data_IF_048045409190
#
_entry.id   IF_048045409190
#
_cell.length_a   1.000
_cell.length_b   1.000
_cell.length_c   1.000
_cell.angle_alpha   90.00
_cell.angle_beta   90.00
_cell.angle_gamma   90.00
#
_symmetry.space_group_name_H-M   'P 1'
#
loop_
_entity.id
_entity.type
_entity.pdbx_description
1 polymer ?
#
# COMPACT_ATOMS: atom_id res chain seq x y z
N UNK A 1 57.86 -32.71 21.27
CA UNK A 1 58.25 -32.50 19.69
C UNK A 1 57.36 -33.62 18.79
N UNK A 2 56.69 -33.28 18.17
CA UNK A 2 55.93 -33.54 17.43
C UNK A 2 54.29 -34.22 18.18
N UNK A 3 53.08 -34.70 18.57
CA UNK A 3 52.28 -33.71 17.87
C UNK A 3 51.41 -34.55 16.80
N UNK A 4 50.43 -35.45 16.87
CA UNK A 4 49.10 -35.95 16.27
C UNK A 4 48.86 -36.30 14.96
N UNK A 5 48.62 -37.39 14.79
CA UNK A 5 46.80 -37.80 14.81
C UNK A 5 45.73 -37.32 13.98
N UNK A 6 45.21 -37.81 12.81
CA UNK A 6 44.40 -39.31 12.99
C UNK A 6 43.88 -39.13 11.61
N UNK A 7 43.26 -40.16 10.90
CA UNK A 7 42.20 -41.35 11.00
C UNK A 7 40.67 -41.37 10.06
N UNK A 8 41.30 -42.63 8.94
CA UNK A 8 39.42 -42.51 8.98
C UNK A 8 39.24 -41.94 7.23
N UNK A 9 39.08 -42.71 6.26
CA UNK A 9 38.18 -43.03 5.26
C UNK A 9 36.86 -42.26 5.14
N UNK A 10 36.50 -42.10 3.97
CA UNK A 10 35.45 -42.95 3.22
C UNK A 10 34.87 -42.55 1.96
N UNK A 11 35.10 -43.08 0.80
CA UNK A 11 34.75 -43.01 -0.88
C UNK A 11 33.77 -42.20 -1.24
N UNK A 12 34.25 -41.89 -2.41
CA UNK A 12 33.95 -42.00 -4.12
C UNK A 12 32.86 -40.97 -4.71
N UNK A 13 33.50 -39.44 -6.23
CA UNK A 13 33.32 -38.91 -6.09
C UNK A 13 31.96 -40.08 -7.40
N UNK A 14 30.99 -39.34 -7.46
CA UNK A 14 29.80 -39.76 -8.43
C UNK A 14 29.42 -38.28 -9.26
N UNK A 15 29.69 -38.12 -10.65
CA UNK A 15 28.75 -36.82 -11.16
C UNK A 15 27.72 -37.35 -12.13
N UNK A 16 26.84 -37.02 -11.62
CA UNK A 16 25.25 -37.20 -12.27
C UNK A 16 25.52 -36.73 -13.85
N UNK A 17 24.73 -38.35 -14.35
CA UNK A 17 24.29 -38.12 -16.15
C UNK A 17 24.03 -36.99 -16.60
N UNK A 18 24.02 -37.02 -17.73
CA UNK A 18 23.17 -36.21 -18.75
C UNK A 18 22.45 -37.41 -19.70
N UNK A 19 21.03 -37.26 -19.35
CA UNK A 19 20.32 -37.85 -20.92
C UNK A 19 18.49 -37.72 -20.78
N UNK A 20 18.44 -36.65 -20.95
CA UNK A 20 16.64 -36.50 -20.70
C UNK A 20 16.38 -35.46 -21.41
N UNK A 21 16.63 -35.12 -22.59
CA UNK A 21 16.10 -34.40 -24.30
C UNK A 21 15.02 -35.09 -24.27
N UNK A 22 13.39 -34.40 -23.89
CA UNK A 22 12.29 -34.58 -24.63
C UNK A 22 11.97 -33.29 -24.18
N UNK A 23 11.49 -32.49 -25.52
CA UNK A 23 10.40 -31.35 -25.70
C UNK A 23 10.72 -29.68 -25.38
N UNK A 24 11.62 -29.52 -26.19
CA UNK A 24 11.29 -27.81 -26.57
C UNK A 24 10.05 -27.87 -27.41
N UNK A 25 9.02 -27.69 -26.26
CA UNK A 25 7.56 -27.67 -27.59
C UNK A 25 7.95 -25.77 -27.51
N UNK A 26 8.38 -25.54 -29.03
CA UNK A 26 8.00 -23.87 -29.94
C UNK A 26 6.29 -23.88 -29.85
N UNK A 27 5.96 -23.76 -28.60
CA UNK A 27 4.89 -23.08 -28.69
C UNK A 27 4.65 -21.46 -28.70
N UNK A 28 4.58 -21.64 -30.31
CA UNK A 28 4.56 -20.22 -30.93
C UNK A 28 2.61 -19.73 -30.30
N UNK A 29 2.96 -19.05 -29.31
CA UNK A 29 1.53 -17.50 -29.44
C UNK A 29 0.63 -18.04 -28.45
N UNK A 30 0.48 -18.47 -27.50
CA UNK A 30 -0.92 -18.29 -27.01
C UNK A 30 -0.99 -18.46 -25.56
N UNK A 31 0.07 -18.62 -24.28
CA UNK A 31 0.40 -17.94 -23.21
C UNK A 31 0.20 -17.06 -22.59
N UNK A 32 0.62 -15.70 -23.17
CA UNK A 32 0.39 -14.74 -22.90
C UNK A 32 -0.75 -14.02 -22.80
N UNK A 33 -2.10 -14.56 -24.02
CA UNK A 33 -3.27 -13.67 -24.28
C UNK A 33 -4.10 -14.59 -23.07
N UNK A 34 -4.11 -15.59 -22.72
CA UNK A 34 -4.30 -16.55 -21.59
C UNK A 34 -3.96 -16.46 -20.27
N UNK A 35 -3.14 -15.69 -19.96
CA UNK A 35 -2.87 -14.93 -18.79
C UNK A 35 -3.41 -13.75 -18.53
N UNK A 36 -3.32 -12.97 -19.51
CA UNK A 36 -4.20 -11.40 -19.40
C UNK A 36 -5.77 -11.73 -19.25
N UNK A 37 -6.51 -12.39 -19.92
CA UNK A 37 -7.56 -13.07 -19.99
C UNK A 37 -7.91 -13.40 -18.67
N UNK A 38 -7.09 -14.55 -18.02
CA UNK A 38 -6.65 -14.66 -16.50
C UNK A 38 -6.81 -13.15 -15.55
N UNK A 39 -5.97 -12.33 -15.77
CA UNK A 39 -6.00 -11.34 -15.11
C UNK A 39 -7.07 -10.37 -15.35
N UNK A 40 -7.63 -9.94 -16.17
CA UNK A 40 -8.67 -9.54 -16.38
C UNK A 40 -9.77 -9.67 -15.95
N UNK A 41 -10.12 -11.33 -15.89
CA UNK A 41 -11.39 -12.07 -15.15
C UNK A 41 -11.30 -11.85 -14.14
N UNK A 42 -9.61 -12.37 -13.34
CA UNK A 42 -9.76 -12.41 -11.80
C UNK A 42 -10.04 -10.57 -11.11
N UNK A 43 -9.10 -10.22 -11.56
CA UNK A 43 -9.74 -8.50 -11.47
C UNK A 43 -10.90 -7.64 -11.19
N UNK A 44 -11.56 -8.10 -12.59
CA UNK A 44 -12.66 -7.93 -12.70
C UNK A 44 -13.53 -8.37 -11.60
N UNK A 45 -13.86 -9.61 -11.53
CA UNK A 45 -14.22 -10.19 -10.39
C UNK A 45 -14.47 -9.44 -8.66
N UNK A 46 -13.16 -9.17 -8.39
CA UNK A 46 -12.54 -8.23 -7.26
C UNK A 46 -13.12 -6.84 -6.75
N UNK A 47 -12.96 -6.14 -8.44
CA UNK A 47 -14.00 -4.98 -8.72
C UNK A 47 -15.45 -5.02 -8.52
N UNK A 48 -15.74 -5.87 -9.44
CA UNK A 48 -17.05 -6.26 -9.35
C UNK A 48 -17.80 -6.57 -7.99
N UNK A 49 -17.36 -7.19 -7.24
CA UNK A 49 -17.35 -7.81 -6.00
C UNK A 49 -17.47 -6.27 -5.31
N UNK A 50 -16.40 -5.51 -5.09
CA UNK A 50 -16.32 -4.21 -4.60
C UNK A 50 -17.63 -3.00 -4.67
N UNK A 51 -17.78 -3.24 -5.96
CA UNK A 51 -18.80 -2.35 -6.13
C UNK A 51 -20.42 -2.52 -5.55
N UNK A 52 -20.58 -3.33 -6.18
CA UNK A 52 -22.01 -4.53 -5.41
C UNK A 52 -21.71 -4.28 -4.05
N UNK A 53 -20.84 -4.85 -3.35
CA UNK A 53 -20.81 -4.72 -1.93
C UNK A 53 -21.05 -3.11 -1.37
N UNK A 54 -20.71 -1.72 -1.69
CA UNK A 54 -20.79 -0.40 -1.81
C UNK A 54 -22.05 -0.16 -2.46
N UNK A 55 -22.44 -0.29 -3.09
CA UNK A 55 -24.07 -0.14 -3.29
C UNK A 55 -24.89 -0.94 -2.76
N UNK A 56 -24.14 -2.01 -2.08
CA UNK A 56 -25.65 -3.16 -1.02
C UNK A 56 -25.62 -2.12 0.22
N UNK A 57 -24.49 -1.96 0.72
CA UNK A 57 -24.35 -0.85 1.66
C UNK A 57 -24.94 0.47 1.65
N UNK A 58 -24.24 0.97 0.59
CA UNK A 58 -25.71 2.47 0.36
C UNK A 58 -26.84 2.45 0.33
N UNK A 59 -27.45 1.33 -0.20
CA UNK A 59 -29.05 0.82 -0.20
C UNK A 59 -29.24 0.73 1.29
N UNK A 60 -28.74 0.07 2.01
CA UNK A 60 -28.95 -0.50 3.28
C UNK A 60 -28.81 0.75 4.48
N UNK A 61 -28.15 1.85 4.21
CA UNK A 61 -27.78 3.16 4.89
C UNK A 61 -26.94 2.71 5.99
N UNK A 62 -25.40 1.80 6.01
CA UNK A 62 -24.93 1.28 6.80
C UNK A 62 -23.62 2.39 6.10
N UNK A 63 -23.25 3.18 7.18
CA UNK A 63 -22.12 3.90 7.65
C UNK A 63 -20.51 3.21 7.11
N UNK A 64 -20.89 1.75 7.49
CA UNK A 64 -19.56 1.01 7.84
C UNK A 64 -19.16 0.81 6.47
N UNK A 65 -17.15 0.83 5.98
CA UNK A 65 -17.38 0.33 4.86
C UNK A 65 -17.18 -0.73 4.90
N UNK A 66 -17.40 -0.97 3.46
CA UNK A 66 -18.15 -1.95 3.07
C UNK A 66 -17.14 -2.70 2.31
N UNK A 67 -15.80 -1.76 1.99
CA UNK A 67 -14.57 -3.03 1.71
C UNK A 67 -13.73 -3.55 2.62
N UNK A 68 -14.25 -2.91 3.75
CA UNK A 68 -13.79 -3.97 5.45
C UNK A 68 -14.44 -5.06 5.51
N UNK A 69 -15.63 -5.58 5.06
CA UNK A 69 -16.21 -6.39 5.29
C UNK A 69 -16.16 -7.52 4.49
N UNK A 70 -16.03 -6.55 2.99
CA UNK A 70 -15.62 -7.75 1.71
C UNK A 70 -14.25 -8.77 2.04
N UNK A 71 -13.21 -7.78 2.90
CA UNK A 71 -12.39 -8.54 3.26
C UNK A 71 -12.49 -9.76 3.73
N UNK A 72 -13.23 -9.20 5.63
CA UNK A 72 -13.69 -10.07 6.41
C UNK A 72 -14.70 -11.67 6.09
N UNK A 73 -15.18 -11.22 5.18
CA UNK A 73 -16.01 -12.40 4.43
C UNK A 73 -15.36 -13.34 3.00
N UNK A 74 -14.71 -12.47 3.04
CA UNK A 74 -13.49 -13.39 1.65
C UNK A 74 -12.97 -14.20 2.43
N UNK A 75 -12.19 -14.01 3.46
CA UNK A 75 -11.16 -14.55 4.66
C UNK A 75 -11.76 -15.43 5.15
N UNK A 76 -13.25 -15.50 5.75
CA UNK A 76 -13.96 -16.24 6.67
C UNK A 76 -14.15 -17.14 5.22
N UNK A 77 -14.56 -17.11 4.23
CA UNK A 77 -15.07 -18.59 3.22
C UNK A 77 -13.93 -18.83 2.99
N UNK A 78 -12.57 -18.00 2.25
CA UNK A 78 -11.66 -18.81 2.72
C UNK A 78 -10.70 -20.32 3.91
N UNK A 79 -11.14 -19.30 4.60
CA UNK A 79 -11.08 -20.60 6.06
C UNK A 79 -11.84 -21.33 6.13
N UNK A 80 -12.97 -21.07 5.79
CA UNK A 80 -14.02 -22.26 5.87
C UNK A 80 -14.16 -23.51 4.67
N UNK A 81 -13.56 -23.12 3.47
CA UNK A 81 -12.93 -23.72 2.18
C UNK A 81 -11.76 -24.54 2.61
N UNK A 82 -10.69 -24.27 3.49
CA UNK A 82 -9.45 -24.73 3.82
C UNK A 82 -9.59 -25.63 5.44
N UNK A 83 -10.70 -25.60 5.69
CA UNK A 83 -11.34 -26.69 6.64
C UNK A 83 -12.09 -27.91 6.04
N UNK A 84 -12.96 -27.33 5.13
CA UNK A 84 -13.87 -28.70 4.18
C UNK A 84 -12.59 -29.27 3.30
N UNK A 85 -12.03 -28.18 2.66
CA UNK A 85 -11.24 -29.13 1.47
C UNK A 85 -9.81 -28.03 1.08
N UNK A 86 -8.93 -28.04 1.66
CA UNK A 86 -7.47 -27.10 1.40
C UNK A 86 -6.93 -27.34 0.12
N UNK A 87 -7.48 -27.90 -0.45
CA UNK A 87 -7.16 -28.05 -2.59
C UNK A 87 -8.32 -27.04 -3.08
N UNK A 88 -9.71 -26.96 -2.34
CA UNK A 88 -10.62 -25.91 -3.00
C UNK A 88 -9.85 -24.61 -2.52
N UNK A 89 -9.69 -24.10 -1.30
CA UNK A 89 -9.11 -23.05 -1.09
C UNK A 89 -7.82 -22.48 -1.69
N UNK A 90 -7.14 -23.55 -1.84
CA UNK A 90 -5.75 -23.18 -2.97
C UNK A 90 -6.21 -22.97 -4.15
N UNK A 91 -6.73 -23.70 -4.40
CA UNK A 91 -7.17 -23.17 -5.92
C UNK A 91 -8.33 -22.33 -6.27
N UNK A 92 -8.85 -21.46 -5.64
CA UNK A 92 -9.68 -20.40 -5.23
C UNK A 92 -8.38 -19.03 -5.33
N UNK A 93 -7.63 -19.44 -3.81
CA UNK A 93 -6.14 -18.65 -3.99
C UNK A 93 -5.28 -18.23 -5.44
N UNK A 94 -5.21 -19.62 -5.87
CA UNK A 94 -4.35 -19.58 -7.22
C UNK A 94 -4.97 -18.82 -8.11
N UNK A 95 -6.49 -18.99 -8.09
CA UNK A 95 -7.30 -18.09 -9.23
C UNK A 95 -7.12 -16.90 -9.01
N UNK A 96 -7.45 -16.19 -8.25
CA UNK A 96 -7.33 -14.84 -7.53
C UNK A 96 -5.46 -13.93 -7.77
N UNK A 97 -4.81 -14.91 -8.01
CA UNK A 97 -3.48 -14.71 -7.56
C UNK A 97 -2.88 -13.50 -8.90
N UNK A 98 -3.21 -14.02 -10.10
CA UNK A 98 -3.12 -12.56 -11.21
C UNK A 98 -3.24 -11.11 -10.33
N UNK A 99 -4.40 -11.36 -10.43
CA UNK A 99 -5.46 -10.15 -9.56
C UNK A 99 -4.48 -9.37 -8.07
N UNK A 100 -4.35 -9.91 -7.36
CA UNK A 100 -3.50 -9.97 -6.32
C UNK A 100 -1.85 -9.45 -6.62
N UNK A 101 -1.23 -9.99 -7.80
CA UNK A 101 -0.21 -10.11 -7.76
C UNK A 101 0.14 -8.43 -8.07
N UNK A 102 -0.93 -8.13 -9.56
CA UNK A 102 -1.02 -6.70 -9.98
C UNK A 102 -1.63 -5.58 -9.32
N UNK A 103 -2.87 -5.94 -8.18
CA UNK A 103 -3.09 -5.28 -7.02
C UNK A 103 -1.72 -4.55 -6.73
N UNK A 104 -0.88 -5.33 -5.49
CA UNK A 104 0.24 -5.36 -5.12
C UNK A 104 1.33 -4.92 -5.82
N UNK A 105 1.50 -5.08 -7.26
CA UNK A 105 2.63 -4.17 -7.85
C UNK A 105 1.81 -2.67 -8.15
N UNK A 106 0.77 -2.35 -8.22
CA UNK A 106 0.34 -1.16 -8.62
C UNK A 106 0.23 -0.23 -7.00
N UNK A 107 -0.40 -1.00 -5.55
CA UNK A 107 -1.08 -0.60 -4.62
C UNK A 107 -0.39 0.60 -4.24
N UNK A 108 0.81 1.63 -4.40
CA UNK A 108 1.31 2.68 -3.71
C UNK A 108 0.89 3.94 -4.82
N UNK A 109 0.36 3.40 -5.93
CA UNK A 109 -0.42 4.44 -6.77
C UNK A 109 -1.79 4.93 -6.64
N UNK A 110 -2.66 3.78 -6.14
CA UNK A 110 -3.75 4.04 -5.89
C UNK A 110 -4.41 4.43 -5.11
N UNK A 111 -3.24 5.69 -3.67
CA UNK A 111 -3.60 6.06 -2.87
C UNK A 111 -2.80 7.54 -3.18
N UNK A 112 -1.84 7.78 -3.96
CA UNK A 112 -1.37 8.71 -4.07
C UNK A 112 -2.28 10.21 -4.35
N UNK A 113 -3.88 9.50 -5.22
CA UNK A 113 -4.38 11.21 -4.99
C UNK A 113 -4.56 11.73 -4.34
N UNK A 114 -4.62 10.93 -3.06
CA UNK A 114 -4.48 12.33 -1.81
C UNK A 114 -3.41 13.37 -1.27
N UNK A 115 -1.93 12.39 -1.98
CA UNK A 115 -1.19 13.13 -2.32
C UNK A 115 -0.91 14.50 -3.00
N UNK A 116 -1.54 14.04 -4.26
CA UNK A 116 -1.31 14.93 -5.55
C UNK A 116 -1.78 16.12 -5.06
N UNK A 117 -3.30 16.20 -4.72
CA UNK A 117 -4.35 17.50 -4.12
C UNK A 117 -3.95 17.81 -3.39
N UNK A 118 -2.84 17.38 -2.27
CA UNK A 118 -2.27 17.68 -0.95
C UNK A 118 -2.00 19.41 -0.94
N UNK A 119 -1.54 19.90 -1.76
CA UNK A 119 -1.13 21.35 -2.23
C UNK A 119 -2.48 22.26 -1.73
N UNK A 120 -3.91 21.62 -2.48
CA UNK A 120 -5.32 22.33 -2.44
C UNK A 120 -5.39 22.46 -0.96
N UNK A 121 -5.37 20.72 -0.52
CA UNK A 121 -5.98 21.03 0.37
C UNK A 121 -5.26 21.31 1.64
N UNK A 122 -4.09 21.83 2.04
CA UNK A 122 -3.58 22.20 3.31
C UNK A 122 -3.32 23.93 2.40
N UNK A 123 -3.98 24.51 1.97
CA UNK A 123 -3.81 25.90 1.47
C UNK A 123 -4.67 26.71 2.52
N UNK A 124 -5.56 26.22 2.93
CA UNK A 124 -6.98 27.07 3.97
C UNK A 124 -6.61 26.52 5.57
N UNK A 125 -5.14 25.43 5.81
CA UNK A 125 -5.06 25.16 7.05
C UNK A 125 -3.66 26.26 7.38
N UNK A 126 -4.34 26.96 8.47
CA UNK A 126 -3.07 27.95 9.14
C UNK A 126 -1.92 27.33 9.40
N UNK A 127 -0.51 27.87 9.57
CA UNK A 127 0.35 27.53 9.72
C UNK A 127 0.50 27.25 11.24
N UNK A 128 0.41 27.71 11.80
CA UNK A 128 0.18 27.40 13.44
C UNK A 128 -0.43 25.96 13.42
N UNK A 129 -1.84 25.42 13.18
CA UNK A 129 -2.26 24.15 13.04
C UNK A 129 -1.27 23.19 12.28
N UNK A 130 -0.56 23.67 11.07
CA UNK A 130 0.53 22.81 10.50
C UNK A 130 1.72 22.07 11.40
N UNK A 131 1.86 23.56 12.25
CA UNK A 131 3.27 23.03 13.44
C UNK A 131 2.78 22.02 14.35
N UNK A 132 1.64 22.35 14.82
CA UNK A 132 0.72 21.36 15.64
C UNK A 132 0.55 20.15 15.33
N UNK A 133 0.61 19.79 13.82
CA UNK A 133 -0.03 18.47 13.54
C UNK A 133 1.55 17.90 13.49
N UNK A 134 3.11 18.83 13.17
CA UNK A 134 4.28 18.08 13.11
C UNK A 134 4.36 17.88 14.32
N UNK A 135 4.30 18.47 15.40
CA UNK A 135 4.38 18.20 16.33
C UNK A 135 4.19 17.35 16.87
N UNK A 136 2.57 16.88 16.74
CA UNK A 136 1.76 14.97 17.36
C UNK A 136 2.59 14.51 16.08
N UNK A 137 3.09 14.30 15.07
CA UNK A 137 3.92 13.19 13.78
C UNK A 137 5.19 13.07 14.82
N UNK A 138 5.85 13.74 14.64
CA UNK A 138 7.12 13.57 15.21
C UNK A 138 7.25 13.10 17.03
N UNK A 139 6.42 13.89 17.95
CA UNK A 139 6.56 13.28 19.07
C UNK A 139 5.58 11.87 19.33
N UNK A 140 4.39 11.76 18.73
CA UNK A 140 3.53 10.59 18.82
C UNK A 140 4.40 9.22 17.93
N UNK A 141 5.10 9.57 17.24
CA UNK A 141 6.01 8.88 16.03
C UNK A 141 7.08 8.14 17.15
N UNK A 142 7.63 9.07 18.12
CA UNK A 142 8.54 8.29 18.98
C UNK A 142 7.76 7.52 20.17
N UNK A 143 6.42 7.99 20.65
CA UNK A 143 5.97 7.78 21.60
C UNK A 143 5.29 6.41 21.30
N UNK A 144 4.61 5.67 20.38
CA UNK A 144 3.61 4.73 19.94
C UNK A 144 4.86 3.84 19.75
N UNK A 145 6.08 4.40 19.30
CA UNK A 145 7.30 3.24 18.68
C UNK A 145 7.72 2.48 19.96
N UNK A 146 7.98 3.19 21.02
CA UNK A 146 8.65 2.90 22.18
C UNK A 146 7.38 1.76 22.93
N UNK A 147 5.72 2.32 22.75
CA UNK A 147 4.80 1.61 23.44
C UNK A 147 4.95 0.21 22.56
N UNK A 148 4.70 0.27 21.21
CA UNK A 148 4.54 -0.76 20.35
C UNK A 148 5.71 -1.99 20.46
N UNK A 149 7.07 -0.84 20.86
CA UNK A 149 7.92 -2.20 21.00
C UNK A 149 8.25 -2.76 22.44
N UNK A 150 8.13 -2.32 23.33
CA UNK A 150 8.03 -2.67 24.80
C UNK A 150 6.79 -4.02 24.70
N UNK A 151 5.33 -3.08 24.41
CA UNK A 151 4.38 -4.06 24.21
C UNK A 151 4.61 -5.92 23.65
N UNK A 152 5.16 -5.23 22.64
CA UNK A 152 5.44 -6.67 21.56
C UNK A 152 6.50 -7.33 22.40
N UNK A 153 7.48 -7.33 23.27
CA UNK A 153 8.65 -7.78 23.90
C UNK A 153 7.81 -8.35 25.16
N UNK A 154 6.74 -7.72 25.82
CA UNK A 154 6.50 -7.92 27.03
C UNK A 154 5.36 -9.21 27.06
N UNK A 155 4.46 -9.04 25.67
CA UNK A 155 3.50 -10.27 25.36
C UNK A 155 4.44 -11.52 24.95
N UNK A 156 5.44 -11.24 24.49
CA UNK A 156 6.70 -12.57 24.11
C UNK A 156 7.04 -12.63 25.23
N UNK A 157 7.27 -12.76 26.14
CA UNK A 157 7.85 -12.88 27.00
C UNK A 157 6.88 -14.23 27.99
N UNK A 158 5.25 -13.30 28.14
CA UNK A 158 4.72 -14.39 28.66
C UNK A 158 4.34 -15.61 27.42
N UNK A 159 3.96 -14.91 26.22
CA UNK A 159 3.77 -16.19 25.33
C UNK A 159 4.60 -17.23 25.06
N UNK A 160 5.81 -16.91 25.02
CA UNK A 160 7.19 -18.08 24.61
C UNK A 160 7.01 -18.78 23.39
N UNK A 161 5.97 -18.20 22.18
CA UNK A 161 6.26 -18.84 20.91
C UNK A 161 7.49 -19.22 20.45
N UNK A 162 7.81 -20.18 20.01
CA UNK A 162 8.83 -20.49 19.23
C UNK A 162 8.86 -20.02 17.63
N UNK A 163 9.65 -18.97 17.12
CA UNK A 163 9.87 -18.66 15.92
C UNK A 163 10.03 -19.76 14.75
N UNK A 164 8.75 -19.35 13.81
CA UNK A 164 8.94 -20.01 12.33
C UNK A 164 9.23 -18.58 11.27
N UNK A 165 10.24 -18.65 10.82
CA UNK A 165 10.33 -17.89 9.26
C UNK A 165 8.97 -17.59 8.48
N UNK A 166 8.63 -16.38 8.17
CA UNK A 166 7.21 -16.30 7.46
C UNK A 166 7.86 -16.74 5.80
N UNK A 167 7.30 -17.21 5.33
CA UNK A 167 6.77 -17.97 4.03
C UNK A 167 6.89 -16.73 2.88
N UNK A 168 7.93 -17.13 2.18
CA UNK A 168 8.41 -15.32 1.42
C UNK A 168 6.90 -15.14 0.67
N UNK A 169 6.36 -14.27 0.71
CA UNK A 169 5.52 -13.66 -0.62
C UNK A 169 6.31 -13.66 -2.01
N UNK A 170 5.45 -14.33 -3.15
CA UNK A 170 6.17 -14.04 -4.23
C UNK A 170 5.42 -12.72 -4.54
N UNK A 171 6.78 -11.53 -5.24
CA UNK A 171 6.79 -10.52 -5.32
C UNK A 171 6.25 -10.50 -6.71
N UNK A 172 5.93 -9.12 -7.22
CA UNK A 172 5.41 -8.79 -8.66
C UNK A 172 6.45 -8.36 -9.58
N UNK A 173 6.70 -8.65 -10.88
CA UNK A 173 7.63 -8.51 -11.54
C UNK A 173 8.07 -7.15 -11.84
N UNK A 174 9.48 -6.68 -11.95
CA UNK A 174 9.79 -5.61 -12.54
C UNK A 174 9.39 -4.82 -13.65
N UNK A 175 8.94 -3.35 -13.70
CA UNK A 175 8.43 -2.35 -14.49
C UNK A 175 9.72 -3.02 -15.45
N UNK A 176 9.37 -2.57 -17.47
CA UNK A 176 9.67 -3.00 -18.34
C UNK A 176 10.17 -1.64 -19.31
N UNK A 177 10.90 -1.96 -19.76
CA UNK A 177 11.13 -0.35 -20.38
C UNK A 177 10.45 0.37 -21.33
N UNK A 178 9.58 -0.98 -21.88
CA UNK A 178 8.34 -0.75 -23.24
C UNK A 178 7.35 -0.34 -22.35
N UNK A 179 6.69 -0.59 -20.88
CA UNK A 179 5.73 0.16 -20.52
C UNK A 179 6.43 1.35 -20.26
N UNK A 180 7.48 1.85 -20.30
CA UNK A 180 7.42 2.79 -19.15
C UNK A 180 7.46 3.86 -21.03
N UNK A 181 8.16 3.45 -21.92
CA UNK A 181 8.25 4.32 -23.15
C UNK A 181 5.99 4.44 -23.92
N UNK A 182 5.54 3.15 -23.20
CA UNK A 182 4.20 3.31 -23.75
C UNK A 182 3.30 4.48 -22.91
N UNK A 183 3.69 4.46 -21.72
CA UNK A 183 3.33 5.48 -20.56
C UNK A 183 3.41 6.68 -20.96
N UNK A 184 5.16 7.39 -21.84
CA UNK A 184 5.78 8.35 -22.27
C UNK A 184 4.43 8.85 -23.37
N UNK A 185 4.01 7.73 -24.13
CA UNK A 185 3.39 8.14 -25.58
C UNK A 185 2.01 8.39 -25.40
N UNK A 186 1.07 7.76 -24.35
CA UNK A 186 0.36 8.35 -23.76
C UNK A 186 0.02 9.82 -22.99
N UNK A 187 1.04 9.51 -22.14
CA UNK A 187 1.19 11.04 -21.61
C UNK A 187 1.58 12.26 -22.70
N UNK A 188 2.13 12.28 -23.71
CA UNK A 188 2.44 13.57 -24.35
C UNK A 188 1.55 13.54 -25.70
N UNK A 189 0.72 12.21 -26.32
CA UNK A 189 -0.31 12.65 -26.89
C UNK A 189 -1.49 13.00 -26.14
N UNK A 190 -1.90 12.81 -25.14
CA UNK A 190 -2.94 13.06 -24.46
C UNK A 190 -2.92 13.88 -24.08
N UNK A 191 -1.70 14.74 -23.53
CA UNK A 191 -1.61 16.40 -22.91
C UNK A 191 -1.57 16.98 -23.91
N UNK A 192 -1.57 16.96 -25.49
CA UNK A 192 -1.49 17.89 -26.48
C UNK A 192 -2.43 17.49 -27.11
N UNK A 193 -3.37 16.98 -27.00
CA UNK A 193 -4.90 16.75 -26.98
C UNK A 193 -5.70 17.42 -25.92
N UNK A 194 -5.07 17.53 -25.07
CA UNK A 194 -5.85 18.35 -23.51
C UNK A 194 -5.84 19.95 -23.87
N UNK A 195 -4.79 20.06 -24.58
CA UNK A 195 -3.71 21.51 -25.18
C UNK A 195 -4.76 21.80 -26.19
N UNK A 196 -4.84 21.69 -27.09
CA UNK A 196 -5.63 22.10 -28.30
C UNK A 196 -7.68 22.03 -28.00
N UNK A 197 -7.34 20.77 -27.67
CA UNK A 197 -9.21 20.77 -27.43
C UNK A 197 -9.33 20.30 -25.64
N UNK A 198 -9.49 21.53 -24.65
CA UNK A 198 -9.44 21.15 -24.02
C UNK A 198 -10.95 19.76 -23.08
N UNK A 199 -12.01 20.12 -23.46
CA UNK A 199 -12.93 19.39 -23.74
C UNK A 199 -13.49 18.25 -24.76
N UNK A 200 -12.15 17.58 -25.57
CA UNK A 200 -12.69 16.73 -26.53
C UNK A 200 -13.66 15.42 -25.59
N UNK A 201 -13.40 15.21 -24.70
CA UNK A 201 -13.97 14.22 -24.29
C UNK A 201 -15.05 14.64 -22.70
N UNK A 202 -15.96 15.72 -23.23
CA UNK A 202 -17.15 16.33 -23.04
C UNK A 202 -16.78 17.20 -21.74
N UNK A 203 -15.76 16.93 -20.94
CA UNK A 203 -15.62 18.07 -19.71
C UNK A 203 -13.90 18.28 -19.85
N UNK A 204 -13.48 18.94 -18.85
CA UNK A 204 -11.76 19.35 -18.54
C UNK A 204 -11.16 18.13 -18.05
N UNK A 205 -12.16 17.63 -16.80
CA UNK A 205 -11.43 16.58 -15.98
C UNK A 205 -11.25 15.44 -16.50
N UNK A 206 -12.39 15.05 -17.63
CA UNK A 206 -12.02 13.85 -18.35
C UNK A 206 -10.61 13.89 -19.65
N UNK A 207 -10.99 15.09 -20.26
CA UNK A 207 -9.72 15.30 -21.23
C UNK A 207 -8.52 15.61 -20.39
N UNK A 208 -8.14 15.78 -19.38
CA UNK A 208 -7.44 16.17 -18.61
C UNK A 208 -6.43 14.52 -17.32
N UNK A 209 -7.56 13.54 -17.83
CA UNK A 209 -7.67 12.24 -16.57
C UNK A 209 -6.43 11.31 -17.31
N UNK A 210 -6.34 11.04 -18.80
CA UNK A 210 -5.24 10.62 -19.37
C UNK A 210 -3.72 10.91 -19.18
N UNK A 211 -3.42 12.50 -19.35
CA UNK A 211 -2.47 12.21 -19.09
C UNK A 211 -1.84 12.70 -17.86
N UNK A 212 -2.85 12.95 -16.60
CA UNK A 212 -2.49 12.56 -15.15
C UNK A 212 -2.62 11.66 -14.74
N UNK A 213 -3.32 10.94 -15.52
CA UNK A 213 -2.84 9.13 -15.03
C UNK A 213 -1.56 8.75 -15.46
N UNK A 214 -1.57 8.80 -16.99
CA UNK A 214 0.10 8.86 -17.11
C UNK A 214 1.72 9.47 -16.50
N UNK A 215 0.82 10.71 -16.37
CA UNK A 215 2.37 11.40 -15.09
C UNK A 215 2.16 10.85 -13.99
N UNK A 216 1.20 10.33 -13.16
CA UNK A 216 1.39 9.44 -11.85
C UNK A 216 1.69 8.08 -11.86
N UNK A 217 1.47 7.50 -13.00
CA UNK A 217 2.06 6.31 -13.33
C UNK A 217 3.45 6.23 -13.71
N UNK A 218 3.99 7.32 -14.69
CA UNK A 218 5.63 7.27 -14.91
C UNK A 218 6.35 8.02 -13.50
N UNK A 219 5.80 8.60 -13.05
CA UNK A 219 6.54 9.46 -11.55
C UNK A 219 6.62 7.65 -11.00
N UNK A 220 5.70 7.05 -10.84
CA UNK A 220 5.84 5.64 -9.86
C UNK A 220 7.11 4.66 -10.32
N UNK A 221 7.18 4.95 -11.65
CA UNK A 221 7.96 3.64 -12.43
C UNK A 221 9.35 3.99 -12.58
N UNK A 222 9.78 5.14 -12.73
CA UNK A 222 10.81 6.24 -12.43
C UNK A 222 11.35 5.94 -10.97
N UNK A 223 10.19 6.12 -9.79
CA UNK A 223 10.46 6.15 -8.58
C UNK A 223 11.09 4.93 -8.50
N UNK A 224 10.25 4.03 -8.92
CA UNK A 224 10.71 2.47 -8.30
C UNK A 224 12.27 1.84 -8.85
N UNK A 225 12.42 2.96 -10.02
CA UNK A 225 14.13 2.51 -10.60
C UNK A 225 15.25 3.63 -9.65
N UNK A 226 14.51 4.24 -9.24
CA UNK A 226 15.76 5.02 -8.42
C UNK A 226 16.97 3.69 -7.34
N UNK A 227 17.99 4.22 -7.01
CA UNK A 227 18.84 3.69 -6.46
C UNK A 227 18.71 3.51 -4.98
N UNK A 228 18.90 2.61 -4.34
CA UNK A 228 18.90 2.53 -2.99
C UNK A 228 18.85 3.43 -1.81
N UNK A 229 19.93 4.05 -2.00
CA UNK A 229 20.58 5.03 -1.64
C UNK A 229 19.42 6.19 -1.66
N UNK A 230 18.93 6.70 -2.74
CA UNK A 230 17.88 7.71 -3.24
C UNK A 230 16.36 7.33 -2.93
N UNK A 231 16.05 6.34 -3.17
CA UNK A 231 14.70 5.69 -2.84
C UNK A 231 14.46 6.26 -1.06
N UNK A 232 15.61 6.52 -0.18
CA UNK A 232 15.62 6.61 1.03
C UNK A 232 14.66 7.90 1.27
N UNK A 233 15.05 8.89 0.79
CA UNK A 233 14.74 10.19 0.33
C UNK A 233 13.35 10.29 -0.57
N UNK A 234 13.78 9.78 -1.80
CA UNK A 234 12.70 10.08 -2.79
C UNK A 234 12.12 8.30 -2.86
N UNK A 235 11.08 8.04 -2.02
CA UNK A 235 9.84 6.90 -2.24
C UNK A 235 9.50 7.39 -3.76
N UNK A 236 8.64 5.89 -3.94
CA UNK A 236 8.54 6.21 -5.27
C UNK A 236 6.87 7.09 -5.46
N UNK A 237 5.94 6.67 -4.24
CA UNK A 237 5.17 7.21 -3.77
C UNK A 237 4.89 9.09 -3.95
N UNK A 238 6.32 9.86 -3.70
CA UNK A 238 6.44 10.86 -3.48
C UNK A 238 7.10 11.48 -4.80
N UNK A 239 7.63 10.57 -5.84
CA UNK A 239 8.27 10.78 -7.54
C UNK A 239 6.48 10.93 -7.93
N UNK A 240 5.73 9.99 -7.50
CA UNK A 240 4.86 9.78 -8.13
C UNK A 240 3.84 10.94 -8.07
N UNK A 241 4.05 11.76 -6.93
CA UNK A 241 3.10 12.95 -6.48
C UNK A 241 3.60 14.13 -7.43
N UNK A 242 5.05 14.36 -7.18
CA UNK A 242 5.47 15.63 -7.51
C UNK A 242 5.76 15.31 -9.57
N UNK A 243 5.43 14.20 -9.76
CA UNK A 243 5.33 13.92 -11.61
C UNK A 243 4.05 14.69 -12.00
N UNK A 244 3.12 14.02 -11.03
CA UNK A 244 1.78 14.22 -11.06
C UNK A 244 1.39 16.24 -10.89
N UNK A 245 1.93 16.41 -10.00
CA UNK A 245 2.02 17.44 -9.47
C UNK A 245 2.73 18.76 -10.49
N UNK A 246 4.39 18.47 -11.25
CA UNK A 246 4.73 19.17 -12.26
C UNK A 246 4.05 19.06 -13.43
N UNK A 247 3.29 18.14 -13.86
CA UNK A 247 2.15 18.27 -15.36
C UNK A 247 1.30 18.78 -14.95
N UNK A 248 0.61 18.87 -13.80
CA UNK A 248 -0.24 19.73 -13.38
C UNK A 248 -0.12 21.15 -13.87
N UNK A 249 1.13 21.61 -12.94
CA UNK A 249 1.74 22.72 -12.91
C UNK A 249 1.78 23.37 -14.31
N UNK A 250 2.72 22.49 -15.48
CA UNK A 250 2.77 22.59 -16.91
C UNK A 250 1.87 22.85 -17.50
N UNK A 251 1.07 22.06 -17.13
CA UNK A 251 -0.67 22.12 -18.09
C UNK A 251 -1.50 23.49 -17.60
N UNK A 252 -1.54 23.85 -16.29
CA UNK A 252 -2.11 24.34 -15.93
C UNK A 252 -1.20 26.25 -16.50
N UNK A 253 -0.13 26.39 -16.44
CA UNK A 253 0.83 27.56 -17.07
C UNK A 253 0.88 27.57 -18.54
N UNK A 254 0.10 26.13 -19.31
CA UNK A 254 0.22 26.75 -20.84
C UNK A 254 -1.15 27.30 -21.17
N UNK A 255 -2.10 26.18 -20.39
CA UNK A 255 -4.03 26.51 -20.70
C UNK A 255 -4.43 27.72 -20.25
N UNK A 256 -3.37 28.60 -19.09
CA UNK A 256 -3.85 29.92 -17.89
C UNK A 256 -4.91 29.29 -17.14
N UNK A 257 -5.05 28.07 -16.85
CA UNK A 257 -6.18 27.62 -15.91
C UNK A 257 -5.41 27.87 -14.56
N UNK A 258 -4.17 27.65 -14.40
CA UNK A 258 -3.61 27.53 -13.29
C UNK A 258 -3.81 26.51 -12.71
N UNK A 259 -2.59 25.82 -11.48
CA UNK A 259 -2.54 24.51 -11.08
C UNK A 259 -3.65 24.31 -10.48
N UNK A 260 -4.40 24.95 -9.90
CA UNK A 260 -5.34 24.65 -8.82
C UNK A 260 -6.76 24.32 -9.48
N UNK A 261 -6.99 24.50 -10.37
CA UNK A 261 -8.25 24.04 -12.02
C UNK A 261 -7.62 22.89 -12.03
N UNK A 262 -6.57 22.45 -12.43
CA UNK A 262 -5.79 20.86 -12.86
C UNK A 262 -5.93 20.37 -11.85
N UNK A 263 -5.88 20.11 -10.36
CA UNK A 263 -5.66 19.82 -9.40
C UNK A 263 -6.98 18.97 -8.94
N UNK A 264 -8.27 19.98 -9.43
CA UNK A 264 -9.40 19.86 -8.84
C UNK A 264 -10.07 18.99 -10.02
N UNK A 265 -9.53 19.35 -11.15
CA UNK A 265 -10.84 18.39 -12.63
C UNK A 265 -8.65 16.61 -11.87
N UNK A 266 -7.98 16.43 -11.35
CA UNK A 266 -7.66 15.26 -10.94
C UNK A 266 -8.33 14.58 -10.21
N UNK A 267 -9.02 15.48 -9.29
CA UNK A 267 -10.00 14.46 -8.36
C UNK A 267 -11.16 15.11 -7.81
N UNK A 268 -12.23 14.98 -8.51
CA UNK A 268 -13.31 15.95 -8.89
C UNK A 268 -14.29 14.91 -7.73
N UNK A 269 -13.92 14.18 -7.47
CA UNK A 269 -14.97 13.55 -6.04
C UNK A 269 -16.24 13.27 -6.66
N UNK A 270 -16.33 13.13 -7.74
CA UNK A 270 -17.96 12.99 -8.94
C UNK A 270 -17.67 11.88 -9.86
N UNK A 271 -18.43 11.35 -9.27
CA UNK A 271 -18.38 9.58 -9.89
C UNK A 271 -18.95 9.65 -11.41
N UNK A 272 -19.72 11.18 -11.84
CA UNK A 272 -20.60 11.28 -13.52
C UNK A 272 -19.18 12.14 -13.79
N UNK A 273 -18.20 12.65 -13.72
CA UNK A 273 -16.94 13.48 -14.24
C UNK A 273 -15.77 13.00 -13.11
N UNK A 274 -15.46 11.63 -13.78
CA UNK A 274 -14.20 11.30 -12.50
C UNK A 274 -13.04 12.04 -13.26
N UNK A 275 -11.95 12.32 -12.29
CA UNK A 275 -10.53 12.76 -12.79
C UNK A 275 -9.81 10.89 -12.75
N UNK A 276 -8.32 11.60 -13.02
CA UNK A 276 -7.13 10.52 -12.86
C UNK A 276 -7.50 9.46 -11.24
N UNK A 277 -7.49 11.04 -10.22
CA UNK A 277 -7.42 10.83 -9.11
C UNK A 277 -8.38 10.02 -8.51
N UNK A 278 -9.85 10.26 -9.04
CA UNK A 278 -11.14 8.97 -8.95
C UNK A 278 -11.09 7.83 -8.79
N UNK A 279 -9.98 7.73 -9.98
CA UNK A 279 -9.91 6.29 -11.08
C UNK A 279 -9.38 5.63 -9.94
N UNK A 280 -7.88 5.93 -9.65
CA UNK A 280 -6.78 5.52 -9.05
C UNK A 280 -7.15 5.19 -7.57
N UNK A 281 -8.31 5.76 -6.40
CA UNK A 281 -9.13 5.72 -5.66
C UNK A 281 -9.76 4.81 -5.58
N UNK A 282 -10.58 4.46 -6.90
CA UNK A 282 -11.48 3.34 -7.34
C UNK A 282 -11.29 2.15 -6.87
N UNK A 283 -10.13 2.03 -6.66
CA UNK A 283 -9.16 0.88 -6.50
C UNK A 283 -9.17 0.36 -5.07
N UNK A 284 -9.12 1.05 -4.20
CA UNK A 284 -8.55 1.32 -2.87
C UNK A 284 -9.49 0.31 -1.69
N UNK A 285 -11.19 -0.02 -2.51
CA UNK A 285 -11.91 -0.94 -1.85
C UNK A 285 -11.51 -2.03 -2.50
N UNK A 286 -10.83 -2.90 -3.43
CA UNK A 286 -10.79 -4.11 -4.32
C UNK A 286 -9.15 -4.10 -3.72
N UNK A 287 -8.70 -3.11 -3.25
CA UNK A 287 -7.09 -3.56 -2.61
C UNK A 287 -7.30 -4.00 -1.07
N UNK A 288 -8.29 -3.52 0.14
CA UNK A 288 -8.51 -3.54 0.66
C UNK A 288 -9.28 -5.06 0.74
N UNK A 289 -10.13 -5.74 0.29
CA UNK A 289 -10.43 -7.34 -0.27
C UNK A 289 -9.71 -7.93 -0.59
N UNK A 290 -8.16 -7.64 -1.61
CA UNK A 290 -7.10 -8.05 -1.85
C UNK A 290 -6.02 -9.27 -1.09
N UNK A 291 -6.43 -8.41 0.54
CA UNK A 291 -6.19 -8.47 1.62
C UNK A 291 -5.87 -9.59 2.20
N UNK A 292 -7.67 -9.81 2.29
CA UNK A 292 -7.91 -11.48 2.55
C UNK A 292 -7.05 -12.29 1.93
N UNK A 293 -6.84 -13.01 0.42
CA UNK A 293 -5.78 -13.57 0.16
C UNK A 293 -4.51 -13.55 0.88
N UNK A 294 -3.82 -12.32 0.93
CA UNK A 294 -3.06 -12.15 1.49
C UNK A 294 -2.65 -12.80 2.96
N UNK A 295 -3.47 -12.54 3.93
CA UNK A 295 -3.88 -12.57 4.99
C UNK A 295 -3.94 -14.24 5.07
N UNK A 296 -4.74 -15.08 4.49
CA UNK A 296 -5.11 -16.48 4.11
C UNK A 296 -4.25 -17.28 3.70
N UNK A 297 -3.07 -16.63 3.12
CA UNK A 297 -1.65 -17.30 2.74
C UNK A 297 -0.81 -17.47 3.68
N UNK A 298 -0.53 -16.22 4.60
CA UNK A 298 0.11 -16.31 6.17
C UNK A 298 -0.78 -16.77 7.20
N UNK A 299 -1.80 -17.78 7.02
CA UNK A 299 -2.74 -17.71 8.01
C UNK A 299 -1.93 -18.61 9.16
N UNK A 300 -1.00 -19.82 8.70
CA UNK A 300 -0.67 -20.56 9.83
C UNK A 300 0.11 -19.69 10.79
N UNK A 301 0.90 -18.46 10.17
CA UNK A 301 1.68 -17.78 11.17
C UNK A 301 0.93 -17.13 11.67
N UNK A 302 -0.26 -16.60 11.45
CA UNK A 302 -0.91 -15.35 12.11
C UNK A 302 -1.57 -16.13 13.23
N UNK A 303 -2.05 -17.61 13.01
CA UNK A 303 -2.64 -18.37 14.17
C UNK A 303 -2.06 -19.03 15.22
N UNK A 304 -0.70 -19.18 14.54
CA UNK A 304 0.46 -19.21 15.70
C UNK A 304 0.71 -18.46 16.99
N UNK A 305 0.99 -16.98 16.25
CA UNK A 305 1.42 -15.86 16.76
C UNK A 305 0.18 -15.25 17.03
N UNK A 306 -1.27 -16.02 17.01
CA UNK A 306 -2.66 -14.78 17.05
C UNK A 306 -2.60 -14.37 18.19
N UNK A 307 -2.40 -14.52 19.72
CA UNK A 307 -2.38 -14.00 21.22
C UNK A 307 -0.95 -13.19 20.90
N UNK A 308 0.01 -12.96 20.23
CA UNK A 308 0.81 -12.10 20.49
C UNK A 308 0.80 -10.77 19.63
N UNK A 309 -0.29 -10.89 18.30
CA UNK A 309 -0.14 -10.22 17.08
C UNK A 309 -1.21 -9.41 17.52
N UNK A 310 -2.75 -9.92 18.04
CA UNK A 310 -3.62 -8.91 18.31
C UNK A 310 -3.47 -8.31 20.00
N UNK A 311 -3.07 -8.60 20.69
CA UNK A 311 -3.04 -8.38 21.99
C UNK A 311 -1.63 -6.51 21.51
N UNK A 312 -0.64 -7.00 20.70
CA UNK A 312 0.14 -5.96 20.93
C UNK A 312 -0.72 -5.04 20.14
N UNK A 313 -1.13 -5.45 18.70
CA UNK A 313 -1.96 -4.39 18.09
C UNK A 313 -2.87 -3.86 18.81
N UNK A 314 -4.12 -4.42 19.73
CA UNK A 314 -5.26 -4.18 20.10
C UNK A 314 -4.53 -2.73 21.31
N UNK A 315 -3.29 -3.00 22.32
CA UNK A 315 -2.65 -1.78 23.03
C UNK A 315 -2.12 -0.59 22.29
N UNK A 316 -1.31 -1.14 21.29
CA UNK A 316 -0.95 -0.30 20.24
C UNK A 316 -1.76 0.82 19.45
N UNK A 317 -2.70 0.07 18.97
CA UNK A 317 -3.58 0.69 18.74
C UNK A 317 -4.63 1.68 19.50
N UNK A 318 -4.84 1.60 20.29
CA UNK A 318 -5.60 2.65 21.61
C UNK A 318 -4.72 3.30 22.15
N UNK A 319 -3.28 3.02 22.60
CA UNK A 319 -2.89 3.81 22.71
C UNK A 319 -2.53 5.31 21.40
N UNK A 320 -2.21 4.38 20.38
CA UNK A 320 -2.25 5.42 19.32
C UNK A 320 -3.00 6.63 18.74
N UNK A 321 -4.42 6.05 19.04
CA UNK A 321 -5.26 6.60 18.98
C UNK A 321 -5.52 7.69 19.85
N UNK A 322 -6.15 7.20 21.32
CA UNK A 322 -6.10 7.89 22.33
C UNK A 322 -5.06 9.06 22.35
N UNK A 323 -3.81 8.73 22.52
CA UNK A 323 -2.70 9.51 22.60
C UNK A 323 -2.89 10.96 21.54
N UNK A 324 -3.23 10.58 20.35
CA UNK A 324 -3.35 11.48 19.09
C UNK A 324 -4.52 12.11 19.54
N UNK A 325 -5.56 11.80 19.76
CA UNK A 325 -6.72 12.25 20.10
C UNK A 325 -6.83 13.48 21.29
N UNK A 326 -5.82 12.93 22.75
CA UNK A 326 -5.56 13.57 23.34
C UNK A 326 -4.80 15.21 23.57
N UNK A 327 -3.54 14.84 22.50
CA UNK A 327 -2.59 15.47 22.63
C UNK A 327 -3.08 16.80 21.44
N UNK A 328 -4.14 16.16 20.43
CA UNK A 328 -4.87 17.30 19.67
C UNK A 328 -5.54 18.14 20.25
N UNK A 329 -6.17 17.71 21.08
CA UNK A 329 -7.08 18.12 22.26
C UNK A 329 -6.47 19.73 23.13
N UNK A 330 -5.55 19.04 23.95
CA UNK A 330 -4.89 19.71 24.59
C UNK A 330 -3.89 21.09 23.83
N UNK A 331 -3.42 20.69 22.51
CA UNK A 331 -2.93 21.94 21.88
C UNK A 331 -3.91 22.34 21.11
N UNK A 332 -4.83 22.43 21.43
CA UNK A 332 -6.13 23.09 20.57
C UNK A 332 -5.80 23.10 19.25
N UNK A 333 -6.19 21.70 18.69
CA UNK A 333 -5.84 21.54 17.15
C UNK A 333 -7.16 21.47 16.60
N UNK A 334 -7.61 22.05 15.15
CA UNK A 334 -9.16 22.04 15.20
C UNK A 334 -10.01 20.51 15.05
N UNK A 335 -11.36 20.31 15.60
CA UNK A 335 -11.16 18.95 15.78
C UNK A 335 -11.60 17.68 14.64
N UNK A 336 -11.79 18.71 13.22
CA UNK A 336 -11.60 18.09 11.82
C UNK A 336 -10.37 17.60 11.39
N UNK A 337 -9.46 18.50 11.59
CA UNK A 337 -7.83 18.12 11.57
C UNK A 337 -7.52 16.72 12.36
N UNK A 338 -7.63 17.23 13.73
CA UNK A 338 -7.40 16.04 14.96
C UNK A 338 -8.32 14.57 14.35
N UNK A 339 -9.20 14.89 13.79
CA UNK A 339 -10.20 12.86 12.94
C UNK A 339 -8.85 12.69 11.83
N UNK A 340 -8.53 13.97 11.05
CA UNK A 340 -8.07 13.68 9.86
C UNK A 340 -6.32 12.96 9.90
N UNK A 341 -5.84 13.05 10.92
CA UNK A 341 -4.50 12.93 11.75
C UNK A 341 -4.90 11.67 12.51
N UNK A 342 -6.11 11.38 13.23
CA UNK A 342 -5.56 9.85 13.85
C UNK A 342 -5.32 8.81 13.64
N UNK A 343 -5.75 8.71 12.14
CA UNK A 343 -5.13 7.13 11.91
C UNK A 343 -3.95 6.87 11.21
N UNK A 344 -3.11 7.74 11.77
CA UNK A 344 -1.53 7.96 11.69
C UNK A 344 -1.04 6.66 11.26
N UNK A 345 -0.73 5.83 11.70
CA UNK A 345 -0.46 4.25 12.28
C UNK A 345 -0.72 3.70 11.65
N UNK A 346 -1.49 3.64 10.56
CA UNK A 346 -2.40 1.95 9.95
C UNK A 346 -1.84 2.38 8.37
N UNK A 347 -2.61 1.41 7.68
CA UNK A 347 -2.43 1.32 5.85
C UNK A 347 -2.54 2.70 5.45
N UNK A 348 -2.15 3.48 4.32
CA UNK A 348 -3.10 4.28 3.56
C UNK A 348 -4.95 4.02 3.20
N UNK A 349 -4.56 3.00 2.61
CA UNK A 349 -6.11 2.40 2.21
C UNK A 349 -6.89 2.40 3.39
N UNK A 350 -6.46 1.54 4.39
CA UNK A 350 -7.57 1.31 5.68
C UNK A 350 -7.66 3.06 6.14
N UNK A 351 -6.77 3.62 6.12
CA UNK A 351 -6.91 5.37 7.02
C UNK A 351 -8.11 5.80 6.34
N UNK A 352 -7.66 5.98 4.81
CA UNK A 352 -8.73 6.88 3.98
C UNK A 352 -10.28 6.23 3.82
N UNK A 353 -10.43 4.51 4.05
CA UNK A 353 -11.45 4.13 4.49
C UNK A 353 -11.87 4.38 5.88
N UNK A 354 -11.18 4.55 6.93
CA UNK A 354 -11.57 4.66 8.40
C UNK A 354 -11.91 6.40 8.50
N UNK A 355 -11.33 7.22 7.56
CA UNK A 355 -11.59 8.65 7.53
C UNK A 355 -12.86 9.39 6.90
N UNK A 356 -13.30 8.13 6.21
CA UNK A 356 -14.77 8.35 5.25
C UNK A 356 -15.68 8.45 6.15
N UNK A 357 -15.68 7.69 7.23
CA UNK A 357 -16.36 7.49 8.36
C UNK A 357 -16.91 8.59 8.89
N UNK A 358 -15.91 9.67 9.02
CA UNK A 358 -16.16 10.58 9.91
C UNK A 358 -16.24 12.53 8.96
N UNK A 359 -17.55 13.05 8.62
CA UNK A 359 -17.65 14.14 7.78
C UNK A 359 -16.86 14.99 8.05
N UNK A 360 -16.67 15.83 7.39
CA UNK A 360 -15.35 17.08 7.35
C UNK A 360 -14.22 16.69 7.32
N UNK A 361 -13.76 15.32 7.85
CA UNK A 361 -11.97 15.08 8.00
C UNK A 361 -11.97 15.17 6.21
N UNK A 362 -9.90 15.55 6.07
CA UNK A 362 -9.62 15.79 5.04
C UNK A 362 -8.41 14.64 4.76
N UNK A 363 -9.14 13.95 3.78
CA UNK A 363 -8.55 12.35 3.04
C UNK A 363 -7.09 12.55 2.61
N UNK A 364 -7.09 14.01 1.86
CA UNK A 364 -5.75 14.74 1.61
C UNK A 364 -4.87 14.46 2.47
N UNK A 365 -5.15 15.58 3.66
CA UNK A 365 -4.36 15.66 5.07
C UNK A 365 -3.62 13.59 5.46
N UNK A 366 -4.84 13.08 5.59
CA UNK A 366 -4.48 11.51 6.15
C UNK A 366 -4.01 10.92 5.30
N UNK A 367 -3.77 11.14 4.26
CA UNK A 367 -2.60 10.24 3.83
C UNK A 367 -1.47 10.36 3.22
N UNK A 368 -0.92 12.09 3.47
CA UNK A 368 0.12 12.50 3.68
C UNK A 368 0.57 12.39 5.41
N UNK A 369 -0.15 12.76 6.35
CA UNK A 369 0.42 11.93 7.64
C UNK A 369 0.71 10.61 7.45
N UNK A 370 -0.01 9.75 7.17
CA UNK A 370 0.19 8.08 6.86
C UNK A 370 1.45 7.92 6.35
N UNK A 371 1.60 8.98 4.90
CA UNK A 371 2.84 8.22 4.03
C UNK A 371 4.48 9.08 4.66
N UNK A 372 3.86 10.16 5.39
CA UNK A 372 4.93 10.91 6.21
C UNK A 372 5.38 9.81 7.58
N UNK A 373 4.64 9.32 8.22
CA UNK A 373 4.84 8.85 9.76
C UNK A 373 5.45 7.10 9.34
N UNK A 374 5.19 6.67 7.90
CA UNK A 374 5.26 5.19 7.07
C UNK A 374 6.81 5.68 6.70
N UNK A 375 7.48 6.78 6.04
CA UNK A 375 8.42 7.04 5.39
C UNK A 375 9.45 7.03 6.61
N UNK A 376 8.86 8.18 7.41
CA UNK A 376 9.79 7.94 9.08
C UNK A 376 10.06 6.99 9.74
N UNK A 377 9.24 5.87 9.75
CA UNK A 377 9.38 4.56 10.34
C UNK A 377 10.07 3.86 9.69
N UNK A 378 9.91 4.06 8.20
CA UNK A 378 10.83 3.31 7.10
C UNK A 378 12.45 3.27 7.32
N UNK A 379 12.59 4.68 7.93
CA UNK A 379 13.92 4.87 7.67
C UNK A 379 14.56 4.75 9.07
N UNK A 380 13.88 5.32 10.16
CA UNK A 380 14.58 5.43 11.82
C UNK A 380 14.31 4.53 12.73
N UNK A 381 13.22 3.43 12.48
CA UNK A 381 12.83 2.89 13.00
C UNK A 381 14.03 1.58 13.68
N UNK A 382 14.43 1.16 12.53
CA UNK A 382 15.83 0.19 13.13
C UNK A 382 17.07 1.08 14.14
N UNK A 383 17.29 1.85 13.73
CA UNK A 383 17.97 3.22 14.70
C UNK A 383 17.01 3.04 16.09
N UNK A 384 15.80 3.58 16.02
CA UNK A 384 15.44 4.02 17.21
C UNK A 384 14.77 2.33 18.27
N UNK A 385 14.88 1.40 17.62
CA UNK A 385 14.96 0.23 18.27
C UNK A 385 16.54 0.00 18.46
N UNK A 386 17.67 -0.07 18.21
CA UNK A 386 19.44 -0.12 18.47
C UNK A 386 19.48 0.79 20.00
N UNK A 387 18.70 2.37 19.94
CA UNK A 387 19.21 3.03 20.72
C UNK A 387 18.10 2.70 22.05
N UNK A 388 16.88 2.21 21.91
CA UNK A 388 16.16 1.52 22.94
C UNK A 388 16.84 0.03 23.81
N UNK A 389 17.56 -0.31 23.07
CA UNK A 389 18.29 -1.34 23.16
C UNK A 389 17.30 -2.67 22.94
N UNK A 390 16.27 -2.87 22.12
CA UNK A 390 15.12 -3.85 21.40
C UNK A 390 16.10 -4.58 20.60
N UNK A 391 16.23 -5.58 20.86
CA UNK A 391 17.02 -6.52 20.09
C UNK A 391 16.38 -7.70 19.13
N UNK A 392 15.29 -8.03 20.08
CA UNK A 392 14.33 -9.23 19.72
C UNK A 392 13.81 -8.74 18.34
N UNK A 393 14.25 -9.42 17.29
CA UNK A 393 13.51 -9.71 16.07
C UNK A 393 12.26 -9.55 15.67
N UNK A 394 11.06 -10.37 16.25
CA UNK A 394 10.26 -10.69 16.00
C UNK A 394 9.56 -9.09 16.73
N UNK A 395 9.76 -8.63 17.70
CA UNK A 395 9.50 -7.02 18.50
C UNK A 395 10.23 -5.84 17.27
N UNK A 396 11.04 -6.19 16.23
CA UNK A 396 11.23 -5.40 15.90
C UNK A 396 10.62 -5.46 14.56
N UNK A 397 10.10 -6.62 14.30
CA UNK A 397 9.33 -7.09 12.96
C UNK A 397 7.74 -6.45 13.42
N UNK A 398 7.18 -6.73 14.73
CA UNK A 398 5.85 -5.72 14.99
C UNK A 398 5.61 -4.70 15.50
N UNK A 399 7.20 -4.00 15.44
CA UNK A 399 6.92 -2.52 15.76
C UNK A 399 7.35 -1.66 14.09
N UNK A 400 7.85 -2.64 13.45
CA UNK A 400 7.92 -2.12 12.23
C UNK A 400 6.62 -2.49 11.31
N UNK A 401 6.53 -3.19 11.35
CA UNK A 401 4.99 -3.77 10.73
C UNK A 401 3.50 -2.80 11.12
N UNK A 402 3.11 -2.52 12.53
CA UNK A 402 3.04 -1.17 12.76
C UNK A 402 3.03 -0.41 12.70
N UNK A 403 4.57 0.48 11.67
CA UNK A 403 4.70 1.65 11.20
C UNK A 403 4.59 1.59 9.94
N UNK A 404 5.24 0.68 9.24
CA UNK A 404 5.15 0.08 7.98
C UNK A 404 4.91 -0.21 7.42
N UNK A 405 3.54 -0.48 6.84
CA UNK A 405 2.76 -1.23 6.01
C UNK A 405 2.88 -1.29 4.51
N UNK A 406 4.41 -0.41 4.04
CA UNK A 406 4.96 -0.64 2.64
C UNK A 406 5.45 -1.65 1.97
N UNK A 407 5.27 -2.82 1.12
CA UNK A 407 5.59 -4.01 1.15
C UNK A 407 7.16 -4.15 0.61
N UNK A 408 7.96 -3.17 0.80
CA UNK A 408 9.36 -3.11 -0.06
C UNK A 408 10.48 -3.56 1.11
N UNK A 409 10.49 -3.65 2.56
CA UNK A 409 11.33 -4.14 3.20
C UNK A 409 11.29 -5.26 4.14
N UNK A 410 10.43 -5.94 4.45
CA UNK A 410 9.93 -7.30 5.16
C UNK A 410 10.75 -8.48 4.47
N UNK A 411 11.66 -8.48 3.47
CA UNK A 411 12.61 -9.31 2.78
C UNK A 411 14.11 -8.83 3.47
N UNK A 412 14.30 -7.89 4.43
CA UNK A 412 15.81 -7.41 4.38
C UNK A 412 15.78 -7.43 6.03
N UNK A 413 14.87 -8.38 7.19
CA UNK A 413 15.05 -8.73 8.21
C UNK A 413 14.39 -10.25 8.17
#
# INVERSE_FOLDING_TARGET
MHMDDDGAKSQSLIPPRSAGAEGVRTAVGFPHVVGILHLVVSLGIILAADKLLEQAFAAAAIKFPSALFGMFCVFSVLMFLDYVASSAAMGLTGFFEPATLFIQRWLPLFYVPALVVLPLAVRDIPAASGLKICFILVGGWLASLSVAGYTAITVRRVMKTEMIPAEPMTKPSPFTSVELWVWTAIFISTFILAFIWPTALGTSARTCLPFLLAATVLGYMVGSWLPSNVKKVFHPIICCAFAADLAALAYGYFSRSGMDAVLADYLTKVSSNPGAGDLLMGFLGSVIISFAFSMFKQRKLVKRHAAEIFSTVIISTIFSLYSTAIVGRIIGLEPTLTISILPRCITVALALSIVSLFEGANSSLTAAVVVLTGLVGANFVQAVMDKLRLHDPIARGIATASRFPLHHRISEI
#
